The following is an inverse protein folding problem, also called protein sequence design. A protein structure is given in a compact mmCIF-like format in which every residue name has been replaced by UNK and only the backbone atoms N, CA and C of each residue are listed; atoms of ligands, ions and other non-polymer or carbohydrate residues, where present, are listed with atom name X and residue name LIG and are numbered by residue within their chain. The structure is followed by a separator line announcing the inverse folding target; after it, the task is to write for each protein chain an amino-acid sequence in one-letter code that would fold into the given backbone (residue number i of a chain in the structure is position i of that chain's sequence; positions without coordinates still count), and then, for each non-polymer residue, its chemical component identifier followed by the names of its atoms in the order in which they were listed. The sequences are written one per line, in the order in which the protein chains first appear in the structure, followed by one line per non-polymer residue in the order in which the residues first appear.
data_IF_710953776325
#
_entry.id   IF_710953776325
#
_cell.length_a   1.000
_cell.length_b   1.000
_cell.length_c   1.000
_cell.angle_alpha   90.00
_cell.angle_beta   90.00
_cell.angle_gamma   90.00
#
_symmetry.space_group_name_H-M   'P 1'
#
loop_
_entity.id
_entity.type
_entity.pdbx_description
1 polymer ?
#
# COMPACT_ATOMS: atom_id res chain seq x y z
N UNK A 1 -8.56 -11.19 0.60
CA UNK A 1 -8.20 -10.06 1.59
C UNK A 1 -8.26 -8.65 1.02
N UNK A 2 -8.71 -7.78 1.94
CA UNK A 2 -8.63 -6.20 1.33
C UNK A 2 -7.94 -5.50 1.54
N UNK A 3 -6.55 -6.18 1.26
CA UNK A 3 -5.45 -4.63 1.15
C UNK A 3 -5.22 -4.24 2.61
N UNK A 4 -4.18 -3.40 2.89
CA UNK A 4 -3.71 -2.56 3.88
C UNK A 4 -3.74 -1.28 3.95
N UNK A 5 -4.46 -0.72 4.55
CA UNK A 5 -4.58 0.62 4.30
C UNK A 5 -3.29 1.51 5.13
N UNK A 6 -2.13 1.96 4.33
CA UNK A 6 -0.85 2.40 4.52
C UNK A 6 -1.32 4.27 5.13
N UNK A 7 -0.36 4.61 6.31
CA UNK A 7 -1.12 6.22 6.78
C UNK A 7 -0.63 6.94 5.96
N UNK A 8 0.76 6.48 5.86
CA UNK A 8 1.74 7.21 4.69
C UNK A 8 1.91 6.20 3.73
N UNK A 9 1.80 6.41 2.38
CA UNK A 9 2.17 5.84 1.50
C UNK A 9 3.44 6.31 0.92
N UNK A 10 4.25 7.18 1.32
CA UNK A 10 5.06 7.93 0.43
C UNK A 10 6.23 7.15 1.65
N UNK A 11 7.11 6.23 0.82
CA UNK A 11 8.36 5.53 1.42
C UNK A 11 9.20 7.02 2.19
N UNK A 12 9.20 6.16 3.44
CA UNK A 12 10.06 7.27 4.00
C UNK A 12 11.56 7.08 3.64
N UNK A 13 12.01 8.18 3.78
CA UNK A 13 13.78 8.05 3.60
C UNK A 13 14.38 7.26 4.61
N UNK A 14 15.20 6.78 4.50
CA UNK A 14 15.90 5.59 5.41
C UNK A 14 17.47 6.21 5.09
N UNK A 15 17.79 7.15 5.92
CA UNK A 15 19.49 7.68 5.41
C UNK A 15 19.20 9.38 5.27
N UNK A 16 20.11 10.46 6.09
CA UNK A 16 19.81 11.69 6.81
C UNK A 16 20.61 12.80 5.14
N UNK A 17 20.79 11.98 3.93
CA UNK A 17 21.11 12.63 2.74
C UNK A 17 20.66 11.89 1.59
N UNK A 18 19.73 13.14 0.71
CA UNK A 18 19.10 12.96 -0.62
C UNK A 18 20.04 12.33 -1.51
N UNK A 19 20.36 11.16 -1.65
CA UNK A 19 20.93 10.25 -2.84
C UNK A 19 19.95 10.88 -4.00
N UNK A 20 20.81 11.04 -5.32
CA UNK A 20 19.52 11.85 -5.96
C UNK A 20 19.00 11.05 -7.21
N UNK A 21 19.20 9.11 -6.83
CA UNK A 21 18.54 7.75 -7.17
C UNK A 21 17.13 8.21 -6.45
N UNK A 22 17.60 8.49 -5.19
CA UNK A 22 16.41 7.76 -4.37
C UNK A 22 15.21 8.69 -4.63
N UNK A 23 15.38 9.97 -5.41
CA UNK A 23 14.19 10.67 -5.30
C UNK A 23 13.05 9.95 -6.17
N UNK A 24 13.61 9.80 -7.21
CA UNK A 24 12.41 8.84 -8.12
C UNK A 24 12.02 7.33 -7.55
N UNK A 25 12.60 7.14 -6.73
CA UNK A 25 12.07 6.05 -6.15
C UNK A 25 10.82 6.60 -5.12
N UNK A 26 10.96 7.51 -4.49
CA UNK A 26 9.50 8.33 -4.02
C UNK A 26 8.54 8.93 -4.74
N UNK A 27 9.23 9.45 -5.98
CA UNK A 27 8.03 10.42 -6.74
C UNK A 27 7.38 8.99 -7.61
N UNK A 28 7.84 7.59 -7.64
CA UNK A 28 7.42 6.63 -8.04
C UNK A 28 6.34 5.83 -7.09
N UNK A 29 6.43 6.03 -5.70
CA UNK A 29 5.81 5.03 -4.35
C UNK A 29 5.89 3.65 -4.58
N UNK A 30 5.09 2.98 -3.70
CA UNK A 30 4.89 1.63 -3.41
C UNK A 30 4.97 0.90 -5.29
N UNK A 31 5.51 -0.21 -5.24
CA UNK A 31 5.07 -1.10 -6.38
C UNK A 31 5.03 -2.48 -6.02
N UNK A 32 4.50 -2.49 -7.39
CA UNK A 32 4.28 -4.35 -7.11
C UNK A 32 5.59 -5.04 -6.94
N UNK A 33 5.71 -6.11 -6.45
CA UNK A 33 6.79 -7.07 -6.07
C UNK A 33 8.10 -6.21 -5.05
N UNK A 34 7.44 -4.71 -4.55
CA UNK A 34 8.07 -4.37 -3.02
C UNK A 34 7.89 -5.36 -1.99
N UNK A 35 8.84 -5.81 -1.66
CA UNK A 35 9.45 -6.21 -0.22
C UNK A 35 9.52 -6.01 0.42
N UNK A 36 8.75 -5.70 1.66
CA UNK A 36 9.30 -4.46 3.29
C UNK A 36 8.31 -4.85 4.31
N UNK A 37 8.31 -4.51 5.12
CA UNK A 37 7.73 -4.38 6.57
C UNK A 37 6.94 -3.31 6.66
N UNK A 38 6.07 -3.38 7.72
CA UNK A 38 5.57 -2.03 8.16
C UNK A 38 5.97 -1.75 9.70
N UNK A 39 6.45 -0.51 9.72
CA UNK A 39 7.23 0.27 10.47
C UNK A 39 6.11 -0.03 12.48
N UNK A 40 6.89 0.56 13.47
CA UNK A 40 6.06 0.74 14.66
C UNK A 40 4.65 1.89 14.02
N UNK A 41 5.64 3.50 13.86
CA UNK A 41 4.79 3.96 13.05
C UNK A 41 3.37 3.68 11.60
N UNK A 42 2.87 2.63 11.27
CA UNK A 42 2.38 2.71 10.23
C UNK A 42 3.11 2.51 9.03
N UNK A 43 4.21 2.72 8.54
CA UNK A 43 4.71 3.23 7.36
C UNK A 43 5.24 2.00 6.77
N UNK A 44 5.24 1.67 5.29
CA UNK A 44 5.47 0.71 4.47
C UNK A 44 6.76 0.98 4.58
N UNK A 45 8.12 0.58 5.15
CA UNK A 45 9.73 0.51 4.64
C UNK A 45 9.60 -0.68 3.33
N UNK A 46 9.84 -0.31 2.42
CA UNK A 46 10.38 -1.03 1.33
C UNK A 46 11.79 -1.39 1.24
N UNK A 47 12.22 -2.66 1.43
CA UNK A 47 13.68 -3.34 1.83
C UNK A 47 14.25 -3.13 -0.31
N UNK A 48 13.40 -4.07 -0.67
CA UNK A 48 13.87 -4.46 -2.44
C UNK A 48 12.60 -4.95 -3.19
N UNK A 49 12.49 -5.05 -4.51
CA UNK A 49 11.70 -5.33 -5.48
C UNK A 49 12.11 -6.88 -5.97
N UNK A 50 11.24 -8.06 -6.24
CA UNK A 50 11.41 -9.32 -6.56
C UNK A 50 11.91 -9.26 -8.14
N UNK A 51 11.07 -8.45 -8.70
CA UNK A 51 10.93 -8.24 -10.08
C UNK A 51 12.04 -7.39 -10.81
N UNK A 52 12.90 -6.65 -10.00
CA UNK A 52 13.61 -5.66 -10.55
C UNK A 52 15.56 -6.24 -10.32
N UNK A 53 16.15 -6.29 -11.12
CA UNK A 53 17.80 -6.91 -10.90
C UNK A 53 18.14 -6.17 -9.65
N UNK A 54 19.54 -6.73 -8.90
CA UNK A 54 20.26 -6.32 -7.79
C UNK A 54 20.94 -4.55 -8.07
N UNK A 55 20.91 -4.44 -9.09
CA UNK A 55 21.80 -3.16 -9.23
C UNK A 55 20.79 -1.99 -9.89
N UNK A 56 19.00 -2.19 -9.20
CA UNK A 56 18.32 -1.18 -9.60
C UNK A 56 18.57 -0.57 -8.42
N UNK A 57 17.69 0.70 -8.91
CA UNK A 57 17.86 1.83 -7.61
C UNK A 57 17.03 1.28 -6.52
N UNK A 58 15.87 0.65 -6.42
CA UNK A 58 15.39 -0.04 -5.15
C UNK A 58 16.31 -0.95 -4.73
N UNK A 59 16.65 -1.79 -5.17
CA UNK A 59 17.69 -2.95 -5.15
C UNK A 59 18.56 -2.61 -4.47
N UNK A 60 19.23 -1.11 -5.03
CA UNK A 60 20.77 -0.98 -4.27
C UNK A 60 20.99 -0.12 -2.88
N UNK A 61 19.89 0.10 -2.40
CA UNK A 61 19.49 1.02 -0.94
C UNK A 61 20.13 0.58 0.21
N UNK A 62 19.06 -1.03 0.18
CA UNK A 62 19.84 -1.99 1.39
C UNK A 62 20.29 -2.91 0.54
N UNK A 63 20.87 -3.52 -0.48
CA UNK A 63 21.01 -4.40 -1.29
C UNK A 63 20.02 -5.41 -1.67
N UNK A 64 20.24 -6.63 -1.93
CA UNK A 64 19.42 -8.06 -1.69
C UNK A 64 19.87 -8.94 -1.23
N UNK A 65 18.93 -9.65 -0.81
CA UNK A 65 19.48 -11.07 -0.40
C UNK A 65 20.04 -11.68 -0.80
N UNK A 66 21.40 -12.82 0.15
CA UNK A 66 22.38 -13.61 -0.74
C UNK A 66 21.29 -14.94 -1.47
N UNK A 67 21.82 -14.78 -2.96
CA UNK A 67 21.41 -15.33 -4.08
C UNK A 67 20.05 -15.33 -4.51
N UNK A 68 19.93 -14.09 -4.15
CA UNK A 68 18.52 -13.22 -5.13
C UNK A 68 18.75 -13.33 -6.44
N UNK A 69 17.71 -13.57 -7.29
CA UNK A 69 17.33 -14.21 -8.49
C UNK A 69 16.39 -13.54 -9.07
N UNK A 70 16.09 -12.53 -9.60
CA UNK A 70 14.54 -11.55 -9.76
C UNK A 70 13.48 -12.76 -10.09
N UNK A 71 13.02 -12.25 -9.87
CA UNK A 71 11.29 -13.29 -10.20
C UNK A 71 10.83 -12.80 -12.02
N UNK A 72 10.35 -13.61 -12.81
CA UNK A 72 9.99 -12.88 -14.30
C UNK A 72 8.79 -11.94 -14.08
N UNK A 73 8.40 -10.60 -14.57
CA UNK A 73 7.85 -10.28 -14.50
C UNK A 73 6.64 -10.09 -15.65
N UNK A 74 5.67 -10.69 -16.00
CA UNK A 74 4.95 -11.22 -16.46
C UNK A 74 3.69 -10.16 -17.27
N UNK A 75 4.06 -9.13 -17.92
CA UNK A 75 3.51 -8.01 -17.77
C UNK A 75 1.64 -7.79 -18.38
N UNK A 76 2.00 -9.22 -18.88
CA UNK A 76 0.01 -9.66 -19.13
C UNK A 76 -0.50 -10.16 -18.11
N UNK A 77 0.15 -10.19 -16.79
CA UNK A 77 -0.83 -10.41 -15.71
C UNK A 77 -0.87 -9.18 -14.74
N UNK A 78 -0.31 -8.01 -15.99
CA UNK A 78 -0.28 -6.87 -14.62
C UNK A 78 -1.87 -6.27 -15.12
N UNK A 79 -2.72 -6.09 -13.99
CA UNK A 79 -3.91 -5.43 -14.53
C UNK A 79 -3.76 -4.07 -13.88
N UNK A 80 -4.07 -3.00 -14.73
CA UNK A 80 -4.12 -1.32 -14.21
C UNK A 80 -5.89 -1.28 -14.73
N UNK A 81 -6.65 -1.22 -14.09
CA UNK A 81 -7.88 -0.22 -14.06
C UNK A 81 -7.35 1.65 -13.94
N UNK A 82 -7.64 1.84 -15.52
CA UNK A 82 -7.76 3.41 -15.59
C UNK A 82 -9.32 3.98 -15.36
N UNK A 83 -9.70 3.07 -15.43
CA UNK A 83 -11.48 4.04 -14.79
C UNK A 83 -10.92 3.96 -13.52
N UNK A 84 -11.37 5.22 -12.97
CA UNK A 84 -11.31 5.13 -11.36
C UNK A 84 -12.06 4.35 -10.52
N UNK A 85 -11.35 2.93 -10.18
CA UNK A 85 -12.31 1.83 -9.28
C UNK A 85 -12.76 2.25 -8.29
N UNK A 86 -12.56 3.46 -7.92
CA UNK A 86 -13.23 4.50 -6.71
C UNK A 86 -13.55 5.79 -7.62
N UNK A 87 -14.90 5.92 -7.63
CA UNK A 87 -15.08 7.29 -8.20
C UNK A 87 -14.81 8.67 -7.40
N UNK A 88 -14.79 9.62 -7.83
CA UNK A 88 -14.46 10.93 -6.93
C UNK A 88 -15.63 10.63 -6.01
N UNK A 89 -15.14 10.93 -4.40
CA UNK A 89 -15.77 11.13 -3.41
C UNK A 89 -16.16 9.83 -3.08
N UNK A 90 -15.96 9.08 -3.35
CA UNK A 90 -15.85 7.77 -2.09
C UNK A 90 -15.23 7.76 -1.34
N UNK A 91 -15.67 7.19 -0.16
CA UNK A 91 -15.08 6.73 0.78
C UNK A 91 -14.71 5.12 1.14
N UNK A 92 -13.56 5.01 1.53
CA UNK A 92 -13.56 3.86 1.83
C UNK A 92 -12.92 3.67 3.20
N UNK A 93 -13.89 2.66 4.30
CA UNK A 93 -13.96 2.67 5.58
C UNK A 93 -13.68 1.18 6.22
N UNK A 94 -13.24 1.31 7.65
CA UNK A 94 -12.65 -0.37 7.95
C UNK A 94 -14.06 -1.16 7.98
N UNK A 95 -13.87 -2.54 8.17
CA UNK A 95 -14.95 -2.98 8.14
C UNK A 95 -15.83 -2.91 9.23
N UNK A 96 -17.18 -2.88 8.68
CA UNK A 96 -18.54 -2.31 9.57
C UNK A 96 -18.60 -0.85 10.16
N UNK A 97 -18.12 0.64 9.17
CA UNK A 97 -18.65 1.31 9.28
C UNK A 97 -19.78 1.44 8.33
N UNK A 98 -20.65 2.33 9.29
CA UNK A 98 -21.76 2.88 8.23
C UNK A 98 -21.96 4.24 8.28
N UNK A 99 -22.23 4.80 6.87
CA UNK A 99 -22.86 6.47 6.82
C UNK A 99 -24.01 6.73 7.10
N UNK A 100 -23.86 8.04 7.78
CA UNK A 100 -24.94 8.46 8.06
C UNK A 100 -25.52 9.98 7.50
N UNK A 101 -26.53 10.20 7.26
CA UNK A 101 -26.40 11.68 6.36
C UNK A 101 -27.20 12.35 7.04
N UNK A 102 -26.61 13.58 7.27
CA UNK A 102 -27.56 14.62 8.41
C UNK A 102 -27.93 16.03 7.47
N UNK A 103 -28.85 16.49 7.76
CA UNK A 103 -29.53 17.48 7.22
C UNK A 103 -28.78 18.71 8.38
N UNK A 104 -28.52 20.06 7.65
CA UNK A 104 -28.03 21.28 8.27
C UNK A 104 -28.43 21.38 9.93
N UNK A 105 -29.52 20.80 10.02
CA UNK A 105 -29.83 20.62 11.42
C UNK A 105 -29.35 19.59 12.21
N UNK A 106 -28.53 18.52 11.98
CA UNK A 106 -28.50 17.61 12.68
C UNK A 106 -29.04 16.43 12.12
N UNK A 107 -30.26 16.63 11.79
CA UNK A 107 -31.06 15.07 11.59
C UNK A 107 -30.68 14.42 10.53
N UNK A 108 -30.94 12.87 10.78
CA UNK A 108 -30.76 11.76 9.81
C UNK A 108 -32.02 11.75 8.80
N UNK A 109 -31.27 12.02 7.65
CA UNK A 109 -31.55 11.99 6.53
C UNK A 109 -32.07 10.22 6.17
N UNK A 110 -33.55 10.17 5.00
CA UNK A 110 -33.26 8.94 4.73
C UNK A 110 -32.95 8.96 3.27
N UNK A 111 -31.97 7.41 3.55
CA UNK A 111 -31.22 6.87 2.03
C UNK A 111 -31.82 7.45 0.99
N UNK A 112 -31.02 8.36 0.13
CA UNK A 112 -31.50 8.78 -1.17
C UNK A 112 -32.58 9.81 -1.16
N UNK A 113 -32.81 10.97 -0.11
CA UNK A 113 -32.83 12.51 0.07
C UNK A 113 -31.56 13.11 -0.46
N UNK A 114 -31.79 14.23 -1.38
CA UNK A 114 -30.48 15.16 -1.47
C UNK A 114 -31.33 16.78 -1.37
N UNK A 115 -30.22 17.23 -0.65
CA UNK A 115 -30.46 18.67 -0.59
C UNK A 115 -29.32 19.90 -0.11
N UNK A 116 -29.14 21.33 -0.47
CA UNK A 116 -28.75 21.66 0.10
C UNK A 116 -28.26 22.29 1.44
N UNK A 117 -27.18 21.83 2.16
CA UNK A 117 -26.63 22.11 3.32
C UNK A 117 -26.35 20.27 4.37
N UNK A 118 -26.03 19.56 3.12
CA UNK A 118 -25.56 18.05 3.60
C UNK A 118 -24.03 17.51 4.07
N UNK A 119 -24.59 17.07 5.28
CA UNK A 119 -22.92 16.82 6.36
C UNK A 119 -23.18 15.17 6.63
N UNK A 120 -21.94 14.40 6.54
CA UNK A 120 -22.15 13.41 6.94
C UNK A 120 -21.31 12.64 7.97
N UNK A 121 -21.83 11.99 9.20
CA UNK A 121 -21.78 11.31 9.98
C UNK A 121 -21.07 10.05 9.52
N UNK A 122 -20.02 8.97 10.21
CA UNK A 122 -19.47 7.92 10.17
C UNK A 122 -19.43 7.38 11.67
N UNK A 123 -20.32 6.31 11.49
CA UNK A 123 -20.14 5.98 12.74
C UNK A 123 -19.90 4.16 12.61
N UNK A 124 -18.54 3.92 13.25
CA UNK A 124 -18.37 2.48 13.49
C UNK A 124 -18.27 1.69 14.52
N UNK A 125 -19.13 0.12 14.40
CA UNK A 125 -19.34 -0.78 15.36
C UNK A 125 -18.14 -1.06 16.14
N UNK A 126 -16.70 -0.76 15.96
CA UNK A 126 -16.02 -1.01 16.89
C UNK A 126 -15.28 0.40 17.90
N UNK A 127 -14.79 0.51 18.31
CA UNK A 127 -14.15 1.98 19.23
C UNK A 127 -12.86 2.32 18.33
N UNK A 128 -12.34 1.44 17.21
CA UNK A 128 -11.33 2.14 16.80
C UNK A 128 -11.93 1.67 14.85
N UNK A 129 -11.49 2.55 13.95
CA UNK A 129 -11.89 2.55 12.68
C UNK A 129 -11.86 3.86 12.13
N UNK A 130 -11.16 3.48 10.67
CA UNK A 130 -10.43 4.89 9.45
C UNK A 130 -11.39 4.49 8.47
N UNK A 131 -11.19 6.07 8.22
CA UNK A 131 -11.64 6.42 6.88
C UNK A 131 -10.97 7.34 6.05
N UNK A 132 -11.29 7.05 4.93
CA UNK A 132 -10.42 7.12 3.51
C UNK A 132 -11.23 7.90 2.86
N UNK A 133 -11.39 9.39 2.28
CA UNK A 133 -12.32 9.91 1.78
C UNK A 133 -11.10 10.54 0.22
N UNK A 134 -11.61 9.66 -0.74
CA UNK A 134 -10.85 9.48 -2.41
C UNK A 134 -11.70 10.73 -3.11
N UNK A 135 -11.24 11.69 -2.75
CA UNK A 135 -12.09 13.23 -3.42
C UNK A 135 -12.09 12.82 -4.78
N UNK A 136 -10.60 12.75 -5.44
CA UNK A 136 -10.49 12.60 -6.52
C UNK A 136 -10.41 10.96 -6.84
N UNK A 137 -10.78 9.85 -6.44
CA UNK A 137 -10.92 8.75 -6.81
C UNK A 137 -9.92 8.04 -6.51
N UNK A 138 -9.56 6.83 -7.11
CA UNK A 138 -8.42 6.07 -7.01
C UNK A 138 -7.99 5.25 -8.47
N UNK A 139 -7.20 4.82 -8.50
CA UNK A 139 -6.84 4.09 -9.94
C UNK A 139 -6.24 2.72 -9.21
N UNK A 140 -6.35 1.58 -9.81
CA UNK A 140 -5.97 0.73 -9.18
C UNK A 140 -5.01 -0.30 -10.49
N UNK A 141 -4.10 -1.16 -9.09
CA UNK A 141 -3.06 -2.01 -10.21
C UNK A 141 -3.08 -3.21 -9.43
N UNK A 142 -3.15 -4.06 -9.80
CA UNK A 142 -3.06 -5.93 -9.27
C UNK A 142 -2.69 -6.72 -10.14
N UNK A 143 -1.63 -7.27 -9.75
CA UNK A 143 -0.32 -8.13 -10.14
C UNK A 143 -1.38 -10.07 -10.06
N UNK A 144 -2.15 -10.33 -10.61
CA UNK A 144 -2.87 -11.53 -10.96
C UNK A 144 -1.81 -13.10 -10.83
N UNK A 145 -0.77 -13.14 -11.16
CA UNK A 145 0.09 -14.14 -10.97
C UNK A 145 0.96 -14.38 -9.66
N UNK A 146 -0.34 -14.11 -8.67
CA UNK A 146 0.28 -14.72 -7.14
C UNK A 146 0.70 -16.40 -7.05
N UNK A 147 0.36 -17.10 -8.05
CA UNK A 147 1.22 -18.51 -7.75
C UNK A 147 2.71 -18.12 -8.08
N UNK A 148 3.05 -17.79 -8.53
CA UNK A 148 4.66 -17.36 -8.85
C UNK A 148 5.46 -16.67 -7.46
N UNK A 149 4.27 -15.19 -7.63
CA UNK A 149 4.90 -14.18 -6.54
C UNK A 149 5.05 -15.41 -5.20
N UNK A 150 3.83 -16.34 -4.44
CA UNK A 150 4.18 -17.16 -3.98
C UNK A 150 5.15 -18.39 -3.27
N UNK A 151 4.64 -18.93 -5.03
CA UNK A 151 6.57 -20.04 -4.62
C UNK A 151 7.55 -19.44 -4.65
N UNK A 152 8.04 -18.13 -5.23
CA UNK A 152 9.41 -17.38 -5.41
C UNK A 152 9.60 -16.83 -3.65
N UNK A 153 8.46 -16.21 -2.90
CA UNK A 153 8.53 -16.04 -1.76
C UNK A 153 8.92 -17.05 -0.67
N UNK A 154 8.23 -18.41 -1.29
CA UNK A 154 7.91 -19.76 -0.13
C UNK A 154 9.43 -20.24 -0.33
N UNK A 155 10.05 -20.21 -1.77
CA UNK A 155 11.18 -20.60 -1.79
C UNK A 155 12.74 -19.69 -1.12
N UNK A 156 12.43 -18.38 -1.15
CA UNK A 156 13.42 -17.28 -0.63
C UNK A 156 13.12 -16.65 0.62
N UNK A 157 11.99 -17.39 1.71
CA UNK A 157 11.57 -16.43 2.62
C UNK A 157 12.86 -16.31 3.61
N UNK A 158 13.35 -17.66 4.38
CA UNK A 158 14.41 -17.87 5.28
C UNK A 158 15.89 -16.58 4.79
N UNK A 159 16.15 -16.57 3.42
CA UNK A 159 17.17 -16.08 3.30
C UNK A 159 16.70 -14.65 3.08
N UNK A 160 15.62 -13.77 3.05
CA UNK A 160 15.26 -12.42 3.23
C UNK A 160 15.22 -12.29 4.52
N UNK A 161 14.57 -12.92 5.81
CA UNK A 161 14.97 -13.60 7.34
C UNK A 161 16.22 -12.91 7.58
N UNK A 162 17.36 -13.71 7.08
CA UNK A 162 18.79 -13.80 7.42
C UNK A 162 19.20 -12.21 6.55
N UNK A 163 18.84 -11.77 5.99
CA UNK A 163 18.90 -10.57 4.97
C UNK A 163 18.61 -9.72 6.32
N UNK A 164 17.26 -9.23 6.55
CA UNK A 164 16.91 -8.18 7.28
C UNK A 164 17.59 -8.25 8.52
N UNK A 165 17.84 -9.26 9.37
CA UNK A 165 18.51 -9.61 10.79
C UNK A 165 20.00 -9.26 10.65
N UNK A 166 20.48 -9.94 9.33
CA UNK A 166 21.78 -9.66 9.50
C UNK A 166 22.81 -9.10 8.91
N UNK A 167 22.17 -8.64 7.82
CA UNK A 167 22.79 -7.66 6.44
C UNK A 167 22.05 -6.12 7.00
N UNK A 168 20.82 -6.39 7.09
CA UNK A 168 20.51 -5.12 7.14
C UNK A 168 19.99 -4.28 8.92
N UNK A 169 20.29 -5.60 9.80
CA UNK A 169 20.20 -4.91 11.12
C UNK A 169 18.36 -4.57 11.46
N UNK A 170 17.84 -4.84 11.04
CA UNK A 170 16.17 -4.50 11.42
C UNK A 170 15.65 -5.73 12.31
N UNK A 171 14.75 -5.22 13.08
CA UNK A 171 14.09 -6.19 14.00
C UNK A 171 13.31 -6.96 13.06
N UNK A 172 13.11 -8.41 13.15
CA UNK A 172 12.25 -9.16 12.28
C UNK A 172 11.45 -10.37 13.51
N UNK A 173 10.30 -10.40 13.01
CA UNK A 173 9.29 -11.62 13.67
C UNK A 173 8.50 -12.12 12.64
N UNK A 174 8.52 -12.81 12.75
CA UNK A 174 7.29 -14.31 12.11
C UNK A 174 6.16 -13.12 11.16
N UNK A 175 5.89 -13.23 9.82
CA UNK A 175 5.29 -12.62 9.46
C UNK A 175 4.78 -11.30 9.59
N UNK A 176 6.48 -10.45 9.41
CA UNK A 176 6.60 -9.21 9.55
C UNK A 176 7.22 -8.72 7.76
N UNK A 177 7.41 -9.34 7.06
CA UNK A 177 7.88 -9.22 5.53
C UNK A 177 6.31 -9.48 4.80
N UNK A 178 6.00 -8.00 3.40
CA UNK A 178 4.86 -8.73 3.16
C UNK A 178 5.75 -8.10 1.26
N UNK A 179 5.17 -8.79 0.45
CA UNK A 179 5.06 -8.49 -0.73
C UNK A 179 4.01 -7.55 -1.75
N UNK A 180 3.72 -6.65 -1.80
CA UNK A 180 3.25 -5.86 -2.59
C UNK A 180 2.75 -6.45 -4.08
N UNK A 181 1.17 -7.14 -4.18
CA UNK A 181 1.26 -7.73 -5.03
C UNK A 181 0.24 -6.71 -6.00
N UNK A 182 -0.74 -5.59 -5.53
CA UNK A 182 -1.42 -4.97 -6.10
C UNK A 182 -1.42 -3.37 -4.96
N UNK A 183 -1.87 -2.69 -5.84
CA UNK A 183 -2.09 -1.37 -4.95
C UNK A 183 -3.50 -0.33 -5.20
N UNK A 184 -4.05 0.57 -4.52
CA UNK A 184 -4.75 1.81 -5.02
C UNK A 184 -4.29 2.94 -4.75
N UNK A 185 -3.85 4.21 -5.42
CA UNK A 185 -3.50 5.03 -6.00
C UNK A 185 -4.42 6.18 -5.95
N UNK A 186 -4.62 7.30 -4.91
CA UNK A 186 -5.26 8.20 -4.94
C UNK A 186 -4.43 9.75 -5.43
N UNK A 187 -4.87 10.61 -6.44
CA UNK A 187 -4.11 11.69 -6.97
C UNK A 187 -4.00 12.12 -5.57
N UNK A 188 -5.36 12.67 -4.77
CA UNK A 188 -5.49 13.09 -3.47
C UNK A 188 -6.30 12.27 -2.44
N UNK A 189 -5.88 13.05 -1.12
CA UNK A 189 -6.38 11.99 -0.04
C UNK A 189 -6.61 13.46 0.82
N UNK A 190 -7.60 13.37 1.69
CA UNK A 190 -8.10 14.44 2.83
C UNK A 190 -8.15 13.06 4.14
N UNK A 191 -7.49 13.69 5.55
CA UNK A 191 -7.47 12.42 6.77
C UNK A 191 -8.63 13.54 7.56
#
# INVERSE_FOLDING_TARGET
GHGYALLKPEPKMVGTESQPHSKKLYEEGLRVGDVGMISDTGDFVTLFNIFQPSGAPVNSVYGVPNGFQPLDFRQNLLFSDKGMCHPPNTRICSEKAYEVKLNADGTALALGAFGPGLGVEIQFERSHGSILSLREGACQVDYRGLPDIREYAAKYAESWYKFLTDDVRLDAYNGCLYVITGYDRASCYEN
#
